data_IF_836572712015
#
_entry.id   IF_836572712015
#
_cell.length_a   1.000
_cell.length_b   1.000
_cell.length_c   1.000
_cell.angle_alpha   90.00
_cell.angle_beta   90.00
_cell.angle_gamma   90.00
#
_symmetry.space_group_name_H-M   'P 1'
#
loop_
_entity.id
_entity.type
_entity.pdbx_description
1 polymer ?
#
# COMPACT_ATOMS: atom_id res chain seq x y z
N UNK A 1 2.12 -7.96 25.75
CA UNK A 1 2.27 -8.49 24.63
C UNK A 1 4.18 -8.74 24.41
N UNK A 2 4.34 -9.72 23.65
CA UNK A 2 5.86 -9.82 23.78
C UNK A 2 6.32 -8.98 22.58
N UNK A 3 7.09 -8.07 23.15
CA UNK A 3 8.08 -6.98 21.88
C UNK A 3 8.82 -7.92 21.19
N UNK A 4 9.05 -9.12 21.48
CA UNK A 4 9.49 -9.91 20.55
C UNK A 4 9.30 -10.26 19.36
N UNK A 5 10.02 -9.84 18.27
CA UNK A 5 8.91 -10.07 16.72
C UNK A 5 8.76 -12.50 16.32
N UNK A 6 8.33 -12.25 15.55
CA UNK A 6 7.79 -13.82 15.29
C UNK A 6 9.31 -14.62 14.49
N UNK A 7 9.60 -13.54 13.94
CA UNK A 7 10.93 -13.65 13.45
C UNK A 7 12.51 -13.30 13.71
N UNK A 8 12.01 -13.10 14.75
CA UNK A 8 13.76 -12.61 15.63
C UNK A 8 14.46 -14.06 15.49
N UNK A 9 15.81 -12.93 16.04
CA UNK A 9 17.11 -13.91 16.40
C UNK A 9 16.93 -14.48 17.62
N UNK A 10 17.31 -15.77 17.85
CA UNK A 10 17.59 -16.50 19.10
C UNK A 10 17.99 -15.61 20.14
N UNK A 11 17.20 -15.06 21.35
CA UNK A 11 17.70 -14.31 22.03
C UNK A 11 17.35 -13.04 22.09
N UNK A 12 16.83 -12.63 21.42
CA UNK A 12 16.22 -11.35 20.90
C UNK A 12 15.15 -10.81 22.44
N UNK A 13 15.89 -9.54 22.79
CA UNK A 13 15.79 -9.40 24.29
C UNK A 13 14.30 -8.10 23.99
N UNK A 14 13.58 -8.13 22.51
CA UNK A 14 12.77 -7.23 22.46
C UNK A 14 13.03 -6.10 21.99
N UNK A 15 12.10 -5.57 20.82
CA UNK A 15 12.15 -3.82 20.55
C UNK A 15 12.10 -3.17 21.17
N UNK A 16 11.16 -3.18 22.72
CA UNK A 16 10.88 -2.02 23.74
C UNK A 16 11.80 -2.28 24.99
N UNK A 17 12.90 -3.13 24.72
CA UNK A 17 13.76 -3.70 26.22
C UNK A 17 15.13 -2.51 25.82
N UNK A 18 15.54 -2.33 27.48
CA UNK A 18 16.64 -1.49 27.01
C UNK A 18 17.71 -2.26 26.75
N UNK A 19 17.98 -3.33 26.71
CA UNK A 19 19.01 -4.50 25.63
C UNK A 19 18.79 -4.34 24.15
N UNK A 20 17.88 -3.21 23.34
CA UNK A 20 17.58 -3.10 22.09
C UNK A 20 18.49 -2.98 21.73
N UNK A 21 18.96 -3.63 20.49
CA UNK A 21 19.81 -3.27 19.48
C UNK A 21 21.59 -3.57 20.35
N UNK A 22 21.32 -3.98 21.07
CA UNK A 22 22.71 -3.67 22.31
C UNK A 22 23.01 -5.26 22.94
N UNK A 23 22.08 -6.14 22.92
CA UNK A 23 22.91 -7.33 23.48
C UNK A 23 23.16 -8.03 22.67
N UNK A 24 23.52 -8.86 23.24
CA UNK A 24 24.36 -10.25 22.11
C UNK A 24 22.75 -10.37 21.13
N UNK A 25 21.89 -11.14 21.53
CA UNK A 25 20.87 -11.46 20.52
C UNK A 25 20.49 -10.38 19.42
N UNK A 26 21.28 -9.37 19.13
CA UNK A 26 20.81 -8.22 18.32
C UNK A 26 22.18 -8.56 17.29
N UNK A 27 23.24 -8.88 17.38
CA UNK A 27 24.30 -9.14 16.22
C UNK A 27 24.02 -9.84 15.17
N UNK A 28 24.31 -8.71 14.33
CA UNK A 28 23.59 -9.38 12.57
C UNK A 28 22.18 -9.04 12.53
N UNK A 29 21.28 -8.39 13.54
CA UNK A 29 20.28 -8.49 13.24
C UNK A 29 20.00 -7.16 12.05
N UNK A 30 19.33 -7.40 11.28
CA UNK A 30 19.11 -6.46 10.02
C UNK A 30 18.86 -4.81 10.44
N UNK A 31 17.83 -5.06 12.01
CA UNK A 31 17.20 -3.70 12.29
C UNK A 31 18.52 -3.71 14.06
N UNK A 32 19.59 -3.79 14.46
CA UNK A 32 20.08 -3.32 15.39
C UNK A 32 20.30 -2.32 15.27
N UNK A 33 20.39 -1.42 14.39
CA UNK A 33 21.02 0.20 14.29
C UNK A 33 19.98 0.75 14.72
N UNK A 34 18.47 1.00 14.52
CA UNK A 34 17.29 1.22 14.73
C UNK A 34 17.03 0.92 15.69
N UNK A 35 16.82 -0.28 16.83
CA UNK A 35 17.07 -0.56 18.06
C UNK A 35 17.68 0.17 19.06
N UNK A 36 18.89 0.24 18.25
CA UNK A 36 19.57 0.91 19.81
C UNK A 36 19.78 1.84 20.08
N UNK A 37 18.94 2.74 19.12
CA UNK A 37 18.79 4.45 19.62
C UNK A 37 17.57 4.26 20.57
N UNK A 38 16.75 3.06 21.06
CA UNK A 38 16.37 3.24 22.37
C UNK A 38 14.99 4.30 22.31
N UNK A 39 14.66 4.67 20.67
CA UNK A 39 13.12 5.26 19.99
C UNK A 39 12.26 4.04 19.25
N UNK A 40 11.21 4.30 20.16
CA UNK A 40 10.33 3.33 19.49
C UNK A 40 9.99 4.04 17.95
N UNK A 41 9.59 3.35 16.84
CA UNK A 41 8.92 3.32 15.09
C UNK A 41 8.28 5.11 15.73
N UNK A 42 8.07 5.97 15.56
CA UNK A 42 7.06 7.22 15.98
C UNK A 42 5.88 7.02 15.01
N UNK A 43 4.90 6.58 15.42
CA UNK A 43 3.59 6.69 14.70
C UNK A 43 3.99 8.02 13.69
N UNK A 44 3.59 7.00 12.45
CA UNK A 44 3.64 7.50 11.81
C UNK A 44 2.50 8.92 11.46
N UNK A 45 2.51 9.95 11.34
CA UNK A 45 1.65 11.39 11.51
C UNK A 45 0.81 11.33 10.49
N UNK A 46 1.25 10.92 9.13
CA UNK A 46 -0.03 10.12 8.06
C UNK A 46 -1.27 9.29 8.55
N UNK A 47 -1.26 8.42 9.38
CA UNK A 47 -2.16 7.26 9.58
C UNK A 47 -3.82 8.00 9.89
N UNK A 48 -3.28 9.26 11.28
CA UNK A 48 -4.98 9.70 11.02
C UNK A 48 -5.46 10.63 9.66
N UNK A 49 -4.26 11.07 9.10
CA UNK A 49 -5.11 11.37 7.54
C UNK A 49 -5.51 10.77 6.53
N UNK A 50 -4.94 9.71 6.60
CA UNK A 50 -5.06 8.30 6.04
C UNK A 50 -6.28 7.48 6.42
N UNK A 51 -6.75 7.94 7.78
CA UNK A 51 -7.33 6.88 8.22
C UNK A 51 -9.06 7.94 7.78
N UNK A 52 -9.11 8.97 8.19
CA UNK A 52 -9.77 10.13 7.91
C UNK A 52 -10.71 10.00 6.26
N UNK A 53 -9.33 10.09 5.18
CA UNK A 53 -9.20 9.74 3.72
C UNK A 53 -10.32 8.89 3.74
N UNK A 54 -9.71 7.64 4.21
CA UNK A 54 -10.36 5.90 3.64
C UNK A 54 -12.01 5.80 4.70
N UNK A 55 -12.28 7.10 5.51
CA UNK A 55 -13.43 6.62 6.13
C UNK A 55 -15.04 6.49 5.31
N UNK A 56 -15.04 7.47 4.69
CA UNK A 56 -15.99 7.29 3.55
C UNK A 56 -16.06 5.97 2.52
N UNK A 57 -15.25 4.80 2.60
CA UNK A 57 -14.88 4.07 1.56
C UNK A 57 -15.63 3.05 2.23
N UNK A 58 -16.49 2.69 2.08
CA UNK A 58 -17.52 1.34 2.30
C UNK A 58 -16.60 -0.03 2.47
N UNK A 59 -16.22 -0.62 1.47
CA UNK A 59 -15.22 -1.72 0.94
C UNK A 59 -14.33 -1.33 0.75
N UNK A 60 -12.90 -1.95 1.57
CA UNK A 60 -11.49 -2.09 0.75
C UNK A 60 -11.68 -3.41 0.52
N UNK A 61 -11.28 -3.84 -0.71
CA UNK A 61 -10.52 -5.39 -1.23
C UNK A 61 -9.13 -4.96 -2.01
N UNK A 62 -8.94 -6.37 -0.96
CA UNK A 62 -7.06 -5.79 -1.32
C UNK A 62 -6.77 -7.26 -2.20
N UNK A 63 -5.97 -7.41 -3.22
CA UNK A 63 -5.55 -8.15 -4.16
C UNK A 63 -4.56 -8.28 -4.35
N UNK A 64 -3.91 -9.38 -3.76
CA UNK A 64 -2.24 -9.72 -3.80
C UNK A 64 -1.56 -10.80 -4.74
N UNK A 65 -0.61 -11.05 -4.84
CA UNK A 65 -0.31 -12.19 -5.19
C UNK A 65 1.23 -12.65 -4.86
N UNK A 66 1.69 -13.34 -4.36
CA UNK A 66 2.87 -14.21 -4.17
C UNK A 66 4.10 -14.21 -5.23
N UNK A 67 3.42 -14.49 -6.55
CA UNK A 67 4.41 -14.51 -7.61
C UNK A 67 3.69 -13.12 -8.42
N UNK A 68 4.95 -12.94 -9.45
CA UNK A 68 4.08 -11.92 -11.01
C UNK A 68 3.50 -12.92 -12.05
N UNK A 69 3.24 -12.04 -12.94
CA UNK A 69 2.17 -13.26 -14.33
C UNK A 69 1.02 -13.77 -13.61
N UNK A 70 0.54 -13.74 -12.46
CA UNK A 70 -0.24 -14.77 -11.95
C UNK A 70 -1.66 -14.22 -12.25
N UNK A 71 -2.03 -13.26 -13.10
CA UNK A 71 -3.37 -12.06 -13.77
C UNK A 71 -3.91 -11.33 -12.31
N UNK A 72 -3.02 -10.72 -11.28
CA UNK A 72 -3.92 -9.91 -10.14
C UNK A 72 -4.37 -8.91 -10.89
N UNK A 73 -3.47 -8.16 -11.59
CA UNK A 73 -3.83 -6.68 -12.29
C UNK A 73 -5.50 -7.40 -13.40
N UNK A 74 -5.56 -8.05 -14.06
CA UNK A 74 -6.74 -9.07 -14.42
C UNK A 74 -8.30 -9.48 -13.95
N UNK A 75 -7.21 -9.69 -12.48
CA UNK A 75 -8.44 -10.02 -11.97
C UNK A 75 -9.30 -9.00 -10.95
N UNK A 76 -8.44 -7.82 -10.78
CA UNK A 76 -8.41 -6.17 -10.28
C UNK A 76 -9.52 -5.66 -11.06
N UNK A 77 -9.19 -5.73 -12.46
CA UNK A 77 -9.83 -4.78 -13.70
C UNK A 77 -11.11 -5.70 -13.86
N UNK A 78 -11.18 -6.73 -14.14
CA UNK A 78 -12.50 -7.86 -14.15
C UNK A 78 -13.75 -6.94 -13.13
N UNK A 79 -13.23 -7.51 -12.11
CA UNK A 79 -13.79 -7.30 -10.22
C UNK A 79 -14.27 -5.82 -10.56
N UNK A 80 -13.66 -4.46 -10.49
CA UNK A 80 -13.73 -3.21 -10.57
C UNK A 80 -14.92 -3.19 -11.49
N UNK A 81 -15.20 -3.71 -12.76
CA UNK A 81 -15.93 -3.30 -13.90
C UNK A 81 -17.25 -4.12 -13.34
N UNK A 82 -17.17 -4.78 -13.02
CA UNK A 82 -18.24 -5.60 -12.92
C UNK A 82 -19.27 -4.88 -11.80
N UNK A 83 -18.24 -4.75 -10.59
CA UNK A 83 -18.88 -3.59 -9.38
C UNK A 83 -18.80 -2.60 -9.82
N UNK A 84 -18.55 -1.86 -11.35
CA UNK A 84 -18.79 -0.41 -11.60
C UNK A 84 -20.04 -1.05 -12.46
N UNK A 85 -20.59 -2.08 -12.81
CA UNK A 85 -21.85 -2.20 -13.69
C UNK A 85 -23.04 -1.82 -13.52
N UNK A 86 -23.05 -1.53 -11.64
CA UNK A 86 -24.12 -0.87 -10.96
C UNK A 86 -23.41 0.62 -10.93
N UNK A 87 -24.91 1.24 -11.74
CA UNK A 87 -24.37 2.93 -11.30
C UNK A 87 -24.55 3.37 -10.18
N UNK A 88 -25.28 2.59 -9.29
CA UNK A 88 -25.63 3.37 -7.69
C UNK A 88 -23.92 3.20 -7.09
N UNK A 89 -23.05 2.65 -7.48
CA UNK A 89 -22.08 1.96 -7.20
C UNK A 89 -20.76 3.14 -7.60
N UNK A 90 -19.97 3.55 -6.47
CA UNK A 90 -18.79 4.44 -6.68
C UNK A 90 -17.55 3.35 -6.82
N UNK A 91 -16.51 3.43 -7.38
CA UNK A 91 -15.83 2.41 -7.59
C UNK A 91 -14.54 2.86 -7.46
N UNK A 92 -13.14 2.56 -7.45
CA UNK A 92 -11.94 2.78 -7.73
C UNK A 92 -10.97 1.75 -7.23
N UNK A 93 -9.70 2.12 -8.41
CA UNK A 93 -8.69 1.12 -8.00
C UNK A 93 -7.53 2.00 -8.01
N UNK A 94 -6.85 1.38 -6.97
CA UNK A 94 -5.53 2.27 -6.30
C UNK A 94 -4.72 1.10 -6.79
N UNK A 95 -4.17 1.21 -7.43
CA UNK A 95 -2.57 0.48 -8.33
C UNK A 95 -1.17 0.77 -7.76
N UNK A 96 -0.80 0.20 -6.97
CA UNK A 96 0.68 0.23 -6.44
C UNK A 96 2.15 -0.27 -6.77
N UNK A 97 1.69 -1.42 -8.28
CA UNK A 97 2.61 -2.24 -8.61
C UNK A 97 3.33 -1.68 -9.32
N UNK A 98 4.57 -1.49 -8.72
CA UNK A 98 6.10 -0.38 -9.79
C UNK A 98 6.42 -1.75 -10.48
N UNK A 99 6.56 -2.55 -10.23
CA UNK A 99 7.54 -4.03 -11.50
C UNK A 99 6.72 -3.71 -12.78
N UNK A 100 5.15 -3.88 -12.12
CA UNK A 100 4.88 -3.79 -13.61
C UNK A 100 3.37 -3.39 -13.88
N UNK A 101 3.00 -1.91 -13.95
CA UNK A 101 1.74 -1.37 -13.65
C UNK A 101 1.30 -1.73 -14.82
N UNK A 102 0.06 -2.45 -15.09
CA UNK A 102 -0.53 -2.84 -16.27
C UNK A 102 -2.14 -2.19 -16.31
N UNK A 103 -2.16 -1.76 -15.20
CA UNK A 103 -3.95 -0.84 -15.01
C UNK A 103 -4.35 0.12 -16.31
N UNK A 104 -3.65 1.21 -16.54
CA UNK A 104 -3.86 2.11 -17.18
C UNK A 104 -3.84 1.43 -18.82
N UNK A 105 -2.97 0.55 -19.14
CA UNK A 105 -3.12 -0.10 -20.59
C UNK A 105 -4.58 -1.73 -20.08
N UNK A 106 -4.75 -1.88 -19.14
CA UNK A 106 -5.91 -2.35 -19.18
C UNK A 106 -7.18 -2.07 -19.51
N UNK A 107 -6.78 -0.81 -18.65
CA UNK A 107 -8.36 -0.16 -18.79
C UNK A 107 -8.60 1.05 -19.67
N UNK A 108 -7.96 1.16 -20.39
CA UNK A 108 -7.53 1.79 -22.03
C UNK A 108 -7.20 3.44 -22.11
N UNK A 109 -6.24 3.55 -20.54
CA UNK A 109 -6.17 5.01 -19.94
C UNK A 109 -4.49 5.12 -20.00
N UNK A 110 -3.82 4.24 -20.93
CA UNK A 110 -2.58 4.88 -20.76
C UNK A 110 -1.33 6.09 -20.99
N UNK A 111 -2.33 7.03 -21.96
CA UNK A 111 -2.36 8.08 -22.65
C UNK A 111 -2.37 9.43 -21.31
N UNK A 112 -3.51 8.96 -20.38
CA UNK A 112 -4.26 9.91 -19.29
C UNK A 112 -2.63 9.89 -18.20
N UNK A 113 -3.00 11.01 -17.63
CA UNK A 113 -2.08 11.75 -16.77
C UNK A 113 -2.88 12.40 -15.41
N UNK A 114 -1.98 12.16 -14.35
CA UNK A 114 -2.70 12.50 -13.10
C UNK A 114 -2.63 13.78 -12.86
N UNK A 115 -3.64 14.55 -12.63
CA UNK A 115 -3.85 16.10 -12.85
C UNK A 115 -3.31 16.56 -10.59
N UNK A 116 -2.51 17.29 -10.97
CA UNK A 116 -1.78 18.01 -9.72
C UNK A 116 -3.18 19.32 -9.47
N UNK A 117 -3.78 19.19 -8.18
CA UNK A 117 -4.50 20.06 -7.83
C UNK A 117 -4.10 20.52 -6.24
N UNK A 118 -4.69 21.55 -6.07
CA UNK A 118 -4.28 22.08 -4.67
C UNK A 118 -5.09 21.28 -3.50
N UNK A 119 -6.06 20.17 -3.67
CA UNK A 119 -6.34 18.86 -2.86
C UNK A 119 -5.62 17.62 -3.20
N UNK A 120 -4.48 18.11 -3.98
CA UNK A 120 -3.62 16.62 -4.26
C UNK A 120 -4.06 15.88 -5.81
N UNK A 121 -3.18 14.74 -5.84
CA UNK A 121 -3.42 14.25 -7.11
C UNK A 121 -5.38 13.69 -7.55
N UNK A 122 -5.76 14.35 -8.65
CA UNK A 122 -6.71 13.49 -8.96
C UNK A 122 -6.62 12.22 -9.77
N UNK A 123 -7.44 11.14 -9.31
CA UNK A 123 -7.23 10.40 -10.27
C UNK A 123 -8.06 10.30 -11.68
N UNK A 124 -7.32 9.27 -12.49
CA UNK A 124 -7.66 9.21 -14.10
C UNK A 124 -9.09 8.54 -14.27
N UNK A 125 -10.46 8.78 -14.83
CA UNK A 125 -11.59 8.97 -15.53
C UNK A 125 -11.54 7.69 -16.08
N UNK A 126 -11.56 6.51 -15.68
CA UNK A 126 -11.88 5.02 -16.57
C UNK A 126 -13.64 5.05 -16.98
N UNK A 127 -14.11 5.40 -16.00
CA UNK A 127 -15.98 5.78 -15.94
C UNK A 127 -16.57 6.63 -15.58
N UNK A 128 -17.45 7.30 -15.98
CA UNK A 128 -18.45 7.79 -14.45
C UNK A 128 -18.37 7.69 -13.31
N UNK A 129 -18.46 6.32 -12.69
CA UNK A 129 -17.91 5.71 -11.67
C UNK A 129 -16.81 4.75 -11.09
N UNK A 130 -15.81 4.93 -12.02
CA UNK A 130 -14.92 4.14 -12.24
C UNK A 130 -13.47 4.87 -12.36
N UNK A 131 -12.97 4.88 -11.30
CA UNK A 131 -11.98 5.66 -11.12
C UNK A 131 -10.48 4.99 -11.09
N UNK A 132 -9.15 5.59 -11.28
CA UNK A 132 -8.04 4.94 -11.26
C UNK A 132 -6.70 5.94 -10.98
N UNK A 133 -6.52 5.31 -9.90
CA UNK A 133 -5.13 6.15 -9.65
C UNK A 133 -3.94 4.60 -9.46
N UNK A 134 -3.04 5.07 -10.16
CA UNK A 134 -2.08 3.95 -10.56
C UNK A 134 -0.37 4.75 -10.61
N UNK A 135 0.46 4.08 -10.19
CA UNK A 135 2.05 4.29 -10.09
C UNK A 135 2.33 4.39 -11.74
N UNK A 136 1.54 3.81 -12.32
CA UNK A 136 2.16 3.90 -13.71
C UNK A 136 2.33 5.79 -14.27
N UNK A 137 1.47 6.02 -13.83
CA UNK A 137 1.28 7.44 -14.02
C UNK A 137 1.99 8.74 -13.57
N UNK A 138 3.29 8.28 -12.92
CA UNK A 138 4.01 8.73 -12.25
C UNK A 138 5.36 8.19 -12.31
N UNK A 139 5.58 7.17 -13.34
CA UNK A 139 7.10 6.91 -13.37
C UNK A 139 7.40 7.17 -14.94
N UNK A 140 6.68 7.96 -15.61
CA UNK A 140 7.32 8.77 -16.79
C UNK A 140 7.07 7.51 -18.25
#
# INVERSE_FOLDING_TARGET
MTDVPTNANVGCPGVGSAGAGKAAGCAGCPNQGSCSTGQAPKPDEDIRLIQDRFSGIKHKILILSGKGGVGKSTVTTCLARALASDPSKQVAILDVDICGPSQPRMLGVENEEVHDSADGWTPVSVRENLLLMSIAFLLG
#
